data_IF_587768373817
#
_entry.id   IF_587768373817
#
_cell.length_a   1.000
_cell.length_b   1.000
_cell.length_c   1.000
_cell.angle_alpha   90.00
_cell.angle_beta   90.00
_cell.angle_gamma   90.00
#
_symmetry.space_group_name_H-M   'P 1'
#
loop_
_entity.id
_entity.type
_entity.pdbx_description
1 polymer ?
#
# COMPACT_ATOMS: atom_id res chain seq x y z
N UNK A 1 15.45 32.69 14.79
CA UNK A 1 14.30 33.14 13.07
C UNK A 1 13.97 31.55 12.64
N UNK A 2 12.86 31.19 12.16
CA UNK A 2 12.16 30.08 11.82
C UNK A 2 12.84 30.31 9.85
N UNK A 3 13.76 29.11 10.25
CA UNK A 3 13.94 28.80 8.93
C UNK A 3 12.79 27.69 7.56
N UNK A 4 12.32 28.63 6.78
CA UNK A 4 11.10 28.21 6.61
C UNK A 4 11.91 27.37 5.22
N UNK A 5 11.91 26.35 5.21
CA UNK A 5 12.92 25.29 3.30
C UNK A 5 11.38 24.93 2.61
N UNK A 6 11.33 26.39 1.70
CA UNK A 6 10.28 25.93 0.94
C UNK A 6 11.20 24.82 -0.40
N UNK A 7 10.46 23.56 -0.22
CA UNK A 7 10.82 23.02 -1.59
C UNK A 7 9.50 23.30 -2.49
N UNK A 8 10.33 23.56 -3.65
CA UNK A 8 9.65 23.67 -4.53
C UNK A 8 10.33 22.47 -5.30
N UNK A 9 9.47 21.17 -5.55
CA UNK A 9 9.96 20.17 -6.52
C UNK A 9 8.77 19.46 -7.11
N UNK A 10 9.15 19.34 -8.40
CA UNK A 10 8.22 18.74 -9.42
C UNK A 10 8.18 17.20 -8.88
N UNK A 11 7.11 16.71 -8.64
CA UNK A 11 6.74 15.29 -7.95
C UNK A 11 6.14 14.32 -9.17
N UNK A 12 7.48 13.24 -9.59
CA UNK A 12 6.95 12.58 -10.00
C UNK A 12 6.11 10.90 -9.54
N UNK A 13 5.54 10.32 -10.08
CA UNK A 13 4.98 9.17 -9.29
C UNK A 13 5.67 8.36 -10.17
N UNK A 14 6.42 6.96 -9.58
CA UNK A 14 6.50 5.68 -9.96
C UNK A 14 5.96 4.69 -9.87
N UNK A 15 5.06 4.34 -11.15
CA UNK A 15 4.95 3.05 -11.43
C UNK A 15 5.51 2.38 -12.11
N UNK A 16 5.74 1.12 -11.92
CA UNK A 16 6.56 0.14 -12.56
C UNK A 16 6.47 0.31 -14.44
N UNK A 17 8.05 0.13 -14.61
CA UNK A 17 8.50 0.33 -16.53
C UNK A 17 8.56 2.18 -16.33
N UNK A 18 9.76 2.09 -16.73
CA UNK A 18 10.07 3.63 -17.58
C UNK A 18 9.26 3.91 -18.77
N UNK A 19 8.37 4.71 -18.47
CA UNK A 19 7.38 5.54 -19.24
C UNK A 19 7.77 7.00 -18.04
N UNK A 20 8.61 8.26 -18.74
CA UNK A 20 8.44 8.87 -18.26
C UNK A 20 7.15 10.05 -18.91
N UNK A 21 6.15 9.78 -18.26
CA UNK A 21 5.05 11.09 -18.25
C UNK A 21 5.64 12.34 -17.48
N UNK A 22 5.71 13.48 -18.09
CA UNK A 22 5.62 14.54 -17.25
C UNK A 22 3.96 14.68 -16.73
N UNK A 23 4.06 15.06 -15.25
CA UNK A 23 3.00 15.43 -14.52
C UNK A 23 3.17 16.59 -13.87
N UNK A 24 3.07 17.90 -14.02
CA UNK A 24 2.89 18.67 -13.53
C UNK A 24 1.53 19.10 -12.66
N UNK A 25 1.47 18.25 -11.73
CA UNK A 25 0.88 17.76 -10.29
C UNK A 25 2.19 18.23 -9.31
N UNK A 26 2.12 19.28 -8.98
CA UNK A 26 2.89 19.94 -7.33
C UNK A 26 2.00 19.34 -6.26
N UNK A 27 2.33 18.70 -5.45
CA UNK A 27 1.81 18.34 -3.96
C UNK A 27 2.40 19.00 -3.24
N UNK A 28 1.72 19.28 -1.98
CA UNK A 28 2.77 19.75 -0.78
C UNK A 28 2.13 18.87 0.60
N UNK A 29 3.53 18.13 0.95
CA UNK A 29 3.25 17.48 2.14
C UNK A 29 4.03 18.40 3.42
N UNK A 30 3.10 18.47 4.77
CA UNK A 30 3.74 19.82 5.64
C UNK A 30 3.71 17.99 6.65
N UNK A 31 5.44 17.87 7.12
CA UNK A 31 6.39 17.43 8.18
C UNK A 31 6.89 18.36 9.01
N UNK A 32 5.73 18.23 10.31
CA UNK A 32 6.38 18.50 11.84
C UNK A 32 6.16 17.44 12.88
N UNK A 33 6.89 18.02 13.64
CA UNK A 33 7.65 17.41 14.58
C UNK A 33 6.08 17.01 15.37
N UNK A 34 4.93 17.91 15.45
CA UNK A 34 3.89 17.84 16.24
C UNK A 34 2.24 17.06 15.41
N UNK A 35 3.02 16.70 13.99
CA UNK A 35 2.36 15.30 13.52
C UNK A 35 3.12 14.19 13.06
N UNK A 36 4.19 14.00 14.21
CA UNK A 36 4.55 12.75 14.37
C UNK A 36 3.85 11.57 14.72
N UNK A 37 3.73 10.54 13.71
CA UNK A 37 2.80 9.29 14.77
C UNK A 37 3.73 7.92 15.32
N UNK A 38 4.93 8.26 14.97
CA UNK A 38 6.31 7.66 15.46
C UNK A 38 7.38 7.58 14.92
N UNK A 39 8.37 6.54 15.31
CA UNK A 39 9.84 6.64 15.11
C UNK A 39 10.00 4.82 14.88
N UNK A 40 10.15 4.71 14.08
CA UNK A 40 11.05 3.33 14.10
C UNK A 40 12.57 3.09 13.75
N UNK A 41 12.97 1.99 13.97
CA UNK A 41 14.48 1.86 13.85
C UNK A 41 15.43 2.32 12.38
N UNK A 42 14.21 1.91 11.25
CA UNK A 42 14.76 3.06 9.88
C UNK A 42 13.83 4.29 9.73
N UNK A 43 13.27 4.76 10.14
CA UNK A 43 11.95 5.55 9.94
C UNK A 43 11.53 6.08 10.97
N UNK A 44 11.05 7.61 10.49
CA UNK A 44 10.08 8.07 10.63
C UNK A 44 8.65 8.66 9.70
N UNK A 45 7.66 8.39 11.01
CA UNK A 45 6.21 7.87 10.03
C UNK A 45 5.71 9.44 10.70
N UNK A 46 5.05 10.59 9.78
CA UNK A 46 4.39 11.66 10.23
C UNK A 46 3.00 11.70 9.10
N UNK A 47 1.62 11.85 9.93
CA UNK A 47 0.21 12.54 9.78
C UNK A 47 0.45 13.37 8.69
N UNK A 48 -0.02 13.84 7.35
CA UNK A 48 -0.24 14.58 6.83
C UNK A 48 -1.58 14.81 6.07
N UNK A 49 -1.57 15.98 5.59
CA UNK A 49 -3.45 15.64 4.41
C UNK A 49 -2.53 15.99 2.93
N UNK A 50 -3.03 14.82 2.36
CA UNK A 50 -3.06 14.60 0.96
C UNK A 50 -4.15 15.16 0.10
N UNK A 51 -3.68 15.45 -0.52
CA UNK A 51 -4.81 15.63 -2.19
C UNK A 51 -4.40 15.20 -3.51
N UNK A 52 -5.74 14.45 -3.90
CA UNK A 52 -5.60 13.49 -4.53
C UNK A 52 -7.07 14.26 -5.83
N UNK A 53 -6.65 14.12 -7.11
CA UNK A 53 -7.39 14.78 -7.89
C UNK A 53 -7.85 13.38 -8.40
N UNK A 54 -9.26 13.50 -8.22
CA UNK A 54 -10.49 12.01 -8.57
C UNK A 54 -10.39 11.94 -10.35
N UNK A 55 -10.56 12.63 -11.39
CA UNK A 55 -10.44 12.76 -12.69
C UNK A 55 -9.69 13.68 -12.93
N UNK A 56 -9.04 13.39 -14.27
CA UNK A 56 -8.16 14.53 -14.49
C UNK A 56 -8.95 15.29 -15.67
N UNK A 57 -8.51 16.70 -15.03
CA UNK A 57 -9.27 18.06 -15.46
C UNK A 57 -11.18 18.00 -15.62
N UNK A 58 -11.40 17.44 -14.21
CA UNK A 58 -12.63 17.67 -13.74
C UNK A 58 -12.58 18.58 -12.73
N UNK A 59 -11.19 18.59 -12.21
CA UNK A 59 -11.20 19.87 -10.96
C UNK A 59 -11.80 19.24 -9.82
N UNK A 60 -12.38 17.65 -9.90
CA UNK A 60 -12.76 17.83 -8.36
C UNK A 60 -11.77 16.91 -7.66
N UNK A 61 -11.03 17.17 -6.29
CA UNK A 61 -10.11 16.84 -5.39
C UNK A 61 -10.43 15.85 -4.50
N UNK A 62 -10.31 15.25 -3.99
CA UNK A 62 -10.58 14.08 -2.68
C UNK A 62 -9.37 14.65 -1.25
N UNK A 63 -9.41 14.82 -0.13
CA UNK A 63 -8.43 15.16 1.09
C UNK A 63 -8.67 14.11 1.93
N UNK A 64 -7.31 13.56 1.86
CA UNK A 64 -7.37 11.92 2.76
C UNK A 64 -6.09 12.18 3.62
N UNK A 65 -6.37 11.89 4.95
CA UNK A 65 -5.29 11.45 5.89
C UNK A 65 -3.79 10.64 5.40
N UNK A 66 -2.84 10.94 5.46
CA UNK A 66 -1.86 9.86 4.89
C UNK A 66 -0.95 9.73 6.26
N UNK A 67 -0.70 8.12 6.05
CA UNK A 67 1.27 8.37 6.75
C UNK A 67 1.83 8.08 5.58
N UNK A 68 3.00 9.01 6.39
CA UNK A 68 4.20 9.14 5.45
C UNK A 68 4.97 8.78 6.18
N UNK A 69 6.07 7.99 5.20
CA UNK A 69 7.46 7.20 6.34
C UNK A 69 8.61 8.02 5.30
N UNK A 70 9.45 8.52 6.14
CA UNK A 70 10.52 8.67 5.57
C UNK A 70 11.83 7.72 6.36
N UNK A 71 12.70 7.70 5.48
CA UNK A 71 13.88 7.10 6.01
C UNK A 71 14.73 7.85 7.08
N UNK A 72 15.93 7.54 7.77
CA UNK A 72 16.77 8.23 8.50
C UNK A 72 18.18 8.07 8.12
N UNK A 73 19.25 9.33 8.05
CA UNK A 73 20.12 8.84 7.54
C UNK A 73 21.48 7.58 7.10
N UNK A 74 20.58 6.70 7.63
CA UNK A 74 21.68 5.51 7.51
C UNK A 74 20.91 4.57 5.86
N UNK A 75 22.29 3.92 5.41
CA UNK A 75 21.99 3.24 4.34
C UNK A 75 20.54 2.25 4.23
N UNK A 76 20.81 1.38 5.23
CA UNK A 76 19.80 0.11 5.68
C UNK A 76 18.67 0.78 5.54
N UNK A 77 18.58 2.03 6.18
CA UNK A 77 16.48 2.88 6.55
C UNK A 77 16.28 3.04 5.19
N UNK A 78 17.16 3.02 4.04
CA UNK A 78 16.80 3.89 2.47
C UNK A 78 16.49 2.25 2.09
N UNK A 79 17.00 0.94 2.13
CA UNK A 79 16.73 -0.10 1.35
C UNK A 79 16.11 -0.71 2.19
N UNK A 80 15.52 -0.62 3.23
CA UNK A 80 14.31 -1.09 4.27
C UNK A 80 12.96 -0.42 3.49
N UNK A 81 13.09 1.03 3.27
CA UNK A 81 12.07 1.49 2.51
C UNK A 81 11.60 1.55 1.31
N UNK A 82 12.42 1.04 0.85
CA UNK A 82 12.53 0.92 -0.85
C UNK A 82 11.96 -1.05 -0.71
N UNK A 83 12.49 -1.67 -0.17
CA UNK A 83 11.93 -3.06 -0.03
C UNK A 83 10.54 -3.15 0.17
N UNK A 84 10.21 -2.25 1.59
CA UNK A 84 8.33 -2.08 1.87
C UNK A 84 7.50 -1.28 0.35
N UNK A 85 8.07 -0.08 -0.10
CA UNK A 85 7.14 -0.01 -1.17
C UNK A 85 7.58 -0.76 -2.25
N UNK A 86 8.60 -1.82 -3.07
CA UNK A 86 8.38 -2.77 -3.57
C UNK A 86 6.96 -3.83 -2.99
N UNK A 87 6.86 -4.06 -2.14
CA UNK A 87 5.68 -5.30 -1.51
C UNK A 87 4.60 -4.51 -1.75
N UNK A 88 4.68 -3.09 -1.20
CA UNK A 88 2.94 -2.14 -1.44
C UNK A 88 2.56 -2.18 -3.29
N UNK A 89 3.26 -1.69 -4.04
CA UNK A 89 3.59 -2.44 -5.05
C UNK A 89 3.43 -3.20 -6.04
N UNK A 90 3.08 -4.04 -5.27
CA UNK A 90 2.55 -5.74 -6.06
C UNK A 90 1.61 -6.42 -5.10
N UNK A 91 1.33 -5.65 -4.10
CA UNK A 91 0.05 -6.41 -3.58
C UNK A 91 -1.38 -6.15 -4.23
N UNK A 92 -2.11 -7.29 -4.66
CA UNK A 92 -3.37 -6.97 -5.28
C UNK A 92 -4.54 -6.10 -4.78
N UNK A 93 -4.95 -5.34 -5.64
CA UNK A 93 -6.02 -4.40 -4.95
C UNK A 93 -6.90 -4.55 -3.75
N UNK A 94 -7.78 -6.12 -3.73
CA UNK A 94 -8.53 -6.15 -2.65
C UNK A 94 -7.86 -6.59 -1.31
N UNK A 95 -6.86 -6.80 -1.16
CA UNK A 95 -5.53 -6.52 -0.18
C UNK A 95 -5.76 -4.72 0.47
N UNK A 96 -5.50 -4.19 0.01
CA UNK A 96 -5.59 -2.80 -0.08
C UNK A 96 -7.13 -1.70 0.29
N UNK A 97 -8.27 -2.89 -0.46
CA UNK A 97 -9.35 -1.69 -0.86
C UNK A 97 -10.55 -2.14 -0.24
N UNK A 98 -11.07 -1.81 0.54
CA UNK A 98 -12.35 -1.98 0.82
C UNK A 98 -13.67 -1.78 -0.60
N UNK A 99 -13.70 -1.37 -1.22
CA UNK A 99 -14.15 -0.87 -2.36
C UNK A 99 -14.20 -1.55 -3.36
N UNK A 100 -12.91 -2.33 -3.76
CA UNK A 100 -12.75 -3.01 -4.88
C UNK A 100 -12.26 -1.88 -6.14
N UNK A 101 -12.31 -3.02 -7.00
CA UNK A 101 -11.23 -2.13 -8.26
C UNK A 101 -11.79 -0.79 -8.94
N UNK A 102 -13.16 -0.95 -8.68
CA UNK A 102 -14.31 0.20 -9.38
C UNK A 102 -14.38 1.11 -8.38
N UNK A 103 -13.51 1.23 -7.51
CA UNK A 103 -13.95 2.37 -6.80
C UNK A 103 -13.31 3.39 -7.86
N UNK A 104 -13.54 5.05 -7.67
CA UNK A 104 -12.97 6.16 -8.90
C UNK A 104 -12.35 6.64 -7.72
N UNK A 105 -11.23 5.99 -7.14
CA UNK A 105 -9.65 5.65 -6.83
C UNK A 105 -8.19 5.64 -7.79
N UNK A 106 -8.83 4.63 -8.37
CA UNK A 106 -8.32 3.55 -9.22
C UNK A 106 -7.50 4.58 -10.02
N UNK A 107 -6.58 4.88 -10.11
CA UNK A 107 -5.34 5.27 -11.23
C UNK A 107 -5.15 4.04 -11.97
N UNK A 108 -5.76 4.13 -12.56
CA UNK A 108 -6.08 3.41 -13.98
C UNK A 108 -4.80 4.26 -14.74
N UNK A 109 -3.03 3.16 -14.94
CA UNK A 109 -2.05 3.42 -15.56
C UNK A 109 -3.06 2.94 -17.00
N UNK A 110 -3.05 3.74 -17.88
CA UNK A 110 -3.85 2.92 -19.55
C UNK A 110 -2.39 2.34 -19.95
N UNK A 111 -2.37 1.14 -19.72
CA UNK A 111 -1.80 -0.01 -20.60
C UNK A 111 -2.10 0.34 -22.29
N UNK A 112 -1.18 0.56 -22.88
CA UNK A 112 -1.64 0.57 -24.32
C UNK A 112 -1.96 -0.45 -24.67
N UNK A 113 -3.49 -0.02 -25.35
CA UNK A 113 -4.24 -0.83 -26.50
C UNK A 113 -3.60 -1.30 -27.28
N UNK A 114 -2.97 -2.81 -27.52
CA UNK A 114 -3.08 -3.49 -28.58
C UNK A 114 -3.96 -4.16 -29.25
N UNK A 115 -4.23 -2.74 -30.76
CA UNK A 115 -5.53 -2.96 -31.37
C UNK A 115 -5.52 -4.25 -32.51
N UNK A 116 -5.21 -5.34 -31.46
CA UNK A 116 -5.48 -6.67 -32.78
C UNK A 116 -6.65 -6.77 -33.04
N UNK A 117 -7.02 -5.93 -34.17
CA UNK A 117 -8.52 -6.54 -35.58
C UNK A 117 -8.31 -7.80 -35.99
N UNK A 118 -9.43 -9.13 -35.59
CA UNK A 118 -9.82 -9.98 -36.49
C UNK A 118 -10.71 -10.17 -36.50
N UNK A 119 -11.66 -11.15 -37.62
CA UNK A 119 -13.27 -10.34 -37.46
C UNK A 119 -14.31 -11.39 -37.23
N UNK A 120 -15.23 -10.44 -37.26
CA UNK A 120 -16.94 -11.23 -36.56
C UNK A 120 -17.24 -13.02 -37.41
N UNK A 121 -17.30 -14.00 -36.72
CA UNK A 121 -18.63 -14.51 -37.51
C UNK A 121 -18.64 -15.64 -36.52
N UNK A 122 -19.61 -16.12 -35.65
CA UNK A 122 -20.81 -17.01 -35.64
C UNK A 122 -21.24 -16.87 -34.50
N UNK A 123 -22.33 -16.65 -34.46
CA UNK A 123 -23.62 -16.81 -33.56
C UNK A 123 -24.51 -18.26 -33.87
N UNK A 124 -24.45 -18.62 -32.44
CA UNK A 124 -25.67 -18.85 -31.43
C UNK A 124 -25.61 -20.38 -30.31
N UNK A 125 -26.61 -19.24 -29.24
CA UNK A 125 -27.15 -20.73 -29.03
C UNK A 125 -26.78 -20.80 -26.94
N UNK A 126 -26.91 -20.39 -26.01
CA UNK A 126 -27.13 -21.16 -25.13
C UNK A 126 -28.22 -20.08 -24.06
N UNK A 127 -29.60 -20.38 -24.22
CA UNK A 127 -30.91 -19.22 -23.23
C UNK A 127 -30.93 -20.12 -22.19
N UNK A 128 -30.06 -20.03 -20.84
CA UNK A 128 -30.77 -20.28 -19.66
C UNK A 128 -29.87 -19.87 -18.23
N UNK A 129 -29.51 -19.27 -17.40
CA UNK A 129 -30.50 -19.30 -16.58
C UNK A 129 -30.67 -17.55 -15.76
N UNK A 130 -31.72 -16.69 -15.72
CA UNK A 130 -31.94 -15.70 -14.87
C UNK A 130 -32.13 -16.11 -13.48
N UNK A 131 -31.46 -16.74 -12.98
CA UNK A 131 -31.70 -16.23 -11.50
C UNK A 131 -30.76 -15.77 -10.55
N UNK A 132 -31.34 -14.69 -10.11
CA UNK A 132 -30.54 -13.73 -9.06
C UNK A 132 -29.41 -13.46 -8.70
N UNK A 133 -28.44 -12.03 -9.60
CA UNK A 133 -27.13 -11.40 -9.58
C UNK A 133 -27.74 -10.14 -8.46
N UNK A 134 -27.94 -10.72 -7.63
CA UNK A 134 -28.47 -9.57 -5.89
C UNK A 134 -27.56 -10.30 -5.10
N UNK A 135 -26.72 -10.39 -4.81
CA UNK A 135 -26.01 -10.98 -3.53
C UNK A 135 -24.12 -10.85 -3.84
N UNK A 136 -23.96 -10.30 -4.06
CA UNK A 136 -22.03 -10.09 -4.58
C UNK A 136 -21.52 -8.76 -3.33
N UNK A 137 -22.57 -7.56 -3.05
CA UNK A 137 -21.59 -6.18 -2.62
C UNK A 137 -21.65 -6.90 -0.83
N UNK A 138 -22.09 -7.23 -0.33
CA UNK A 138 -22.72 -7.65 1.33
C UNK A 138 -21.43 -8.71 1.99
N UNK A 139 -20.14 -9.18 1.13
CA UNK A 139 -19.90 -9.86 1.45
C UNK A 139 -17.67 -9.93 1.52
N UNK A 140 -17.61 -8.65 1.41
CA UNK A 140 -16.13 -8.68 0.90
C UNK A 140 -15.06 -8.30 2.14
N UNK A 141 -14.12 -9.14 2.19
CA UNK A 141 -13.31 -9.30 3.68
C UNK A 141 -13.02 -8.13 3.65
N UNK A 142 -12.46 -7.08 4.63
CA UNK A 142 -11.83 -6.34 5.15
C UNK A 142 -10.56 -5.74 4.48
N UNK A 143 -9.59 -4.96 4.29
CA UNK A 143 -8.40 -4.79 3.76
C UNK A 143 -7.33 -5.20 4.77
N UNK A 144 -6.05 -6.32 4.49
CA UNK A 144 -5.35 -6.58 4.90
C UNK A 144 -4.62 -5.59 5.08
N UNK A 145 -3.76 -4.79 4.15
CA UNK A 145 -2.97 -3.88 4.26
C UNK A 145 -3.01 -2.36 3.99
N UNK A 146 -2.66 -1.41 4.41
CA UNK A 146 -2.78 -0.11 4.05
C UNK A 146 -3.14 0.21 2.56
N UNK A 147 -3.81 1.28 2.11
CA UNK A 147 -4.15 1.51 0.70
C UNK A 147 -2.68 2.58 0.54
N UNK A 148 -1.88 1.45 -0.56
CA UNK A 148 -0.65 2.54 -0.88
C UNK A 148 -0.71 4.09 -2.08
N UNK A 149 -0.84 4.85 -1.33
CA UNK A 149 -0.24 6.50 -2.52
C UNK A 149 0.90 6.76 -3.44
N UNK A 150 1.66 6.16 -2.95
CA UNK A 150 3.08 5.99 -3.67
C UNK A 150 4.41 6.04 -3.02
N UNK A 151 5.44 5.81 -3.98
CA UNK A 151 7.20 5.91 -3.35
C UNK A 151 7.66 7.08 -4.23
N UNK A 152 8.06 7.78 -3.33
CA UNK A 152 8.51 8.81 -4.25
C UNK A 152 9.92 9.57 -4.19
N UNK A 153 10.84 9.44 -4.83
CA UNK A 153 12.42 9.38 -4.55
C UNK A 153 12.49 11.01 -4.91
N UNK A 154 13.56 11.77 -4.25
CA UNK A 154 14.60 13.30 -4.67
C UNK A 154 15.16 12.73 -5.77
N UNK A 155 14.71 14.24 -6.85
CA UNK A 155 15.04 13.99 -8.14
C UNK A 155 16.30 15.00 -7.54
N UNK A 156 17.96 15.09 -8.66
CA UNK A 156 18.72 16.14 -8.42
C UNK A 156 18.48 17.05 -9.62
N UNK A 157 19.45 17.82 -9.17
CA UNK A 157 19.90 19.05 -10.25
C UNK A 157 19.56 18.67 -11.73
N UNK A 158 20.48 17.45 -12.23
CA UNK A 158 20.30 17.13 -13.56
C UNK A 158 18.85 16.20 -14.14
N UNK A 159 17.99 16.44 -12.96
CA UNK A 159 16.31 15.70 -13.62
C UNK A 159 16.92 14.21 -13.28
N UNK A 160 18.01 13.86 -12.78
CA UNK A 160 18.13 12.19 -12.24
C UNK A 160 17.24 12.13 -11.45
N UNK A 161 16.98 10.87 -10.80
CA UNK A 161 16.33 10.19 -9.40
C UNK A 161 17.43 9.59 -9.13
N UNK A 162 17.55 10.30 -7.12
CA UNK A 162 18.37 9.75 -6.56
C UNK A 162 17.64 8.22 -5.64
N UNK A 163 18.51 7.33 -6.09
CA UNK A 163 17.82 5.77 -5.82
C UNK A 163 19.65 5.19 -5.34
N UNK A 164 20.64 6.14 -4.75
CA UNK A 164 21.46 5.17 -4.17
C UNK A 164 21.55 3.96 -3.33
N UNK A 165 22.28 2.70 -2.92
CA UNK A 165 21.78 1.88 -2.07
C UNK A 165 23.67 1.53 -2.21
N UNK A 166 23.90 0.85 -0.74
CA UNK A 166 25.11 0.06 -0.73
C UNK A 166 24.87 -1.04 -1.17
N UNK A 167 24.91 -1.96 -1.98
CA UNK A 167 25.34 -3.12 -2.59
C UNK A 167 25.52 -4.74 -1.51
N UNK A 168 26.45 -4.11 -0.86
CA UNK A 168 26.85 -4.87 0.65
C UNK A 168 25.94 -4.60 2.22
N UNK A 169 24.87 -3.48 2.29
CA UNK A 169 24.79 -3.62 3.32
C UNK A 169 23.54 -3.63 3.34
N UNK A 170 22.82 -3.47 2.73
CA UNK A 170 21.12 -3.91 2.96
C UNK A 170 20.40 -3.86 3.99
N UNK A 171 19.30 -4.70 4.58
CA UNK A 171 19.06 -4.11 5.97
C UNK A 171 19.41 -3.80 7.01
N UNK A 172 20.63 -4.52 7.09
CA UNK A 172 21.48 -3.92 9.08
C UNK A 172 22.37 -2.85 8.59
N UNK A 173 22.20 -2.50 7.37
CA UNK A 173 22.90 -1.14 7.05
C UNK A 173 23.06 -0.20 7.75
N UNK A 174 24.50 0.09 8.53
CA UNK A 174 24.19 1.48 9.54
C UNK A 174 25.02 2.12 9.21
N UNK A 175 25.72 2.30 7.94
CA UNK A 175 26.59 3.37 7.44
C UNK A 175 25.58 5.00 7.59
N UNK A 176 26.25 5.95 7.81
CA UNK A 176 26.17 7.00 7.59
C UNK A 176 25.89 7.46 6.33
N UNK A 177 25.10 8.23 5.77
CA UNK A 177 24.93 8.42 4.43
C UNK A 177 23.90 10.07 4.21
N UNK A 178 24.74 10.73 3.66
CA UNK A 178 23.92 12.07 3.01
C UNK A 178 22.77 12.06 1.92
N UNK A 179 22.20 11.06 1.58
CA UNK A 179 21.37 10.29 0.90
C UNK A 179 20.16 11.45 1.11
N UNK A 180 19.17 12.28 -0.01
CA UNK A 180 17.91 13.13 0.61
C UNK A 180 16.94 11.58 1.03
N UNK A 181 16.32 11.90 2.00
CA UNK A 181 15.40 10.95 1.98
C UNK A 181 14.24 10.66 1.32
N UNK A 182 14.30 9.50 1.40
CA UNK A 182 12.95 8.69 0.57
C UNK A 182 11.53 8.88 0.85
N UNK A 183 10.32 8.36 0.27
CA UNK A 183 8.97 9.23 1.26
C UNK A 183 7.90 8.21 0.27
N UNK A 184 7.45 7.40 1.16
CA UNK A 184 6.20 6.54 1.38
C UNK A 184 5.46 6.31 1.67
N UNK A 185 4.13 6.87 0.56
CA UNK A 185 3.26 7.33 1.39
C UNK A 185 1.73 6.74 1.26
N UNK A 186 1.04 5.84 2.28
CA UNK A 186 0.26 4.83 2.78
C UNK A 186 -1.03 5.59 3.58
N UNK A 187 -1.92 4.71 3.83
CA UNK A 187 -3.38 4.94 4.54
C UNK A 187 -2.60 5.47 6.11
N UNK A 188 -3.37 5.98 6.63
CA UNK A 188 -3.48 6.42 7.91
C UNK A 188 -4.10 5.39 8.67
N UNK A 189 -3.55 4.16 9.61
CA UNK A 189 -4.26 2.99 9.73
C UNK A 189 -4.58 3.29 11.37
N UNK A 190 -4.71 4.06 11.74
CA UNK A 190 -4.46 4.43 13.30
C UNK A 190 -3.34 3.43 14.22
N UNK A 191 -3.81 3.07 15.29
CA UNK A 191 -2.57 2.79 16.60
C UNK A 191 -2.57 1.29 16.29
N UNK A 192 -1.08 1.38 17.08
CA UNK A 192 -1.05 -0.69 17.58
C UNK A 192 -1.78 -1.55 18.51
N UNK A 193 -2.18 -2.38 18.06
CA UNK A 193 -2.69 -3.17 19.29
C UNK A 193 -2.00 -3.79 20.26
N UNK A 194 -3.19 -3.95 21.52
CA UNK A 194 -2.71 -4.33 22.56
C UNK A 194 -3.39 -5.55 22.40
N UNK A 195 -2.92 -6.71 22.45
CA UNK A 195 -3.87 -8.11 22.21
C UNK A 195 -4.29 -8.53 23.63
N UNK A 196 -3.83 -8.06 24.73
CA UNK A 196 -4.64 -8.24 26.16
C UNK A 196 -5.90 -7.35 26.25
N UNK A 197 -6.17 -6.27 25.71
CA UNK A 197 -7.79 -5.91 25.74
C UNK A 197 -8.82 -5.89 24.81
N UNK A 198 -8.47 -7.33 23.82
CA UNK A 198 -9.06 -7.76 22.73
C UNK A 198 -9.82 -9.10 23.01
N UNK A 199 -10.90 -8.98 22.22
CA UNK A 199 -11.98 -10.17 22.80
C UNK A 199 -11.19 -10.79 21.43
N UNK A 200 -11.95 -12.63 21.81
CA UNK A 200 -11.30 -13.96 21.50
C UNK A 200 -11.60 -13.65 19.82
N UNK A 201 -12.57 -13.27 19.74
CA UNK A 201 -13.19 -12.83 17.87
C UNK A 201 -11.92 -11.62 17.26
N UNK A 202 -11.49 -10.79 18.36
CA UNK A 202 -10.67 -10.06 17.44
C UNK A 202 -9.40 -10.31 16.85
N UNK A 203 -9.46 -11.06 18.28
CA UNK A 203 -7.63 -11.97 18.15
C UNK A 203 -7.97 -12.73 16.72
N UNK A 204 -8.67 -13.41 16.40
CA UNK A 204 -9.06 -14.44 15.11
C UNK A 204 -9.14 -13.59 13.77
N UNK A 205 -10.02 -12.42 14.30
CA UNK A 205 -9.62 -11.66 12.96
C UNK A 205 -8.01 -10.90 12.92
N UNK A 206 -7.60 -10.86 13.51
CA UNK A 206 -6.14 -10.48 13.52
C UNK A 206 -5.54 -11.40 12.58
N UNK A 207 -5.21 -12.83 13.25
CA UNK A 207 -4.91 -13.76 12.70
C UNK A 207 -5.43 -13.88 11.57
N UNK A 208 -7.13 -13.97 11.00
CA UNK A 208 -6.98 -14.27 9.53
C UNK A 208 -6.61 -13.25 8.47
N UNK A 209 -6.23 -12.11 9.15
CA UNK A 209 -5.72 -11.26 8.56
C UNK A 209 -3.60 -11.58 7.65
N UNK A 210 -3.17 -12.41 9.14
CA UNK A 210 -2.06 -13.42 7.81
C UNK A 210 -2.36 -14.27 7.29
N UNK A 211 -3.36 -15.22 7.61
CA UNK A 211 -4.01 -16.34 6.77
C UNK A 211 -4.24 -15.54 4.81
N UNK A 212 -4.92 -14.69 5.30
CA UNK A 212 -5.10 -13.81 3.90
C UNK A 212 -4.08 -12.79 2.99
N UNK A 213 -3.22 -13.17 4.12
CA UNK A 213 -1.72 -12.59 3.23
C UNK A 213 -1.36 -14.06 2.42
N UNK A 214 -1.05 -14.83 3.61
CA UNK A 214 -0.18 -15.80 3.09
C UNK A 214 -1.14 -16.79 2.04
N UNK A 215 -2.12 -16.68 1.99
CA UNK A 215 -3.25 -16.96 0.68
C UNK A 215 -2.23 -16.71 -0.66
N UNK A 216 -2.41 -15.00 -0.61
CA UNK A 216 -2.00 -14.32 -1.69
C UNK A 216 -0.25 -14.18 -1.84
N UNK A 217 0.51 -15.53 -1.53
CA UNK A 217 1.85 -15.64 -1.67
C UNK A 217 2.44 -14.52 -1.03
N UNK A 218 1.81 -13.68 0.21
CA UNK A 218 2.71 -12.64 0.32
C UNK A 218 3.42 -13.31 2.34
N UNK A 219 4.42 -12.97 2.69
CA UNK A 219 5.12 -13.09 4.11
C UNK A 219 5.45 -11.82 4.77
N UNK A 220 4.93 -11.44 5.60
CA UNK A 220 5.47 -9.88 6.07
C UNK A 220 6.96 -9.90 6.50
N UNK A 221 7.22 -11.28 7.28
CA UNK A 221 8.75 -11.76 7.81
C UNK A 221 8.78 -10.48 9.28
N UNK A 222 8.05 -9.89 9.96
CA UNK A 222 8.08 -9.02 11.17
C UNK A 222 6.52 -8.97 11.38
N UNK A 223 6.61 -10.33 12.52
CA UNK A 223 5.06 -10.23 12.70
C UNK A 223 5.11 -9.73 14.10
N UNK A 224 5.27 -8.49 14.31
CA UNK A 224 4.95 -8.12 16.03
C UNK A 224 3.93 -7.42 15.83
N UNK A 225 3.48 -7.61 17.57
CA UNK A 225 1.74 -6.72 17.47
C UNK A 225 1.60 -5.06 17.14
N UNK A 226 3.21 -4.62 17.26
CA UNK A 226 3.49 -3.14 16.91
C UNK A 226 2.85 -2.92 15.33
N UNK A 227 3.34 -4.09 14.49
CA UNK A 227 2.54 -4.29 13.20
C UNK A 227 1.58 -4.47 12.89
N UNK A 228 0.81 -4.58 13.92
CA UNK A 228 -1.06 -4.81 13.53
C UNK A 228 -1.54 -3.28 13.92
N UNK A 229 -2.21 -3.02 12.86
CA UNK A 229 -2.66 -0.95 13.52
C UNK A 229 -4.30 -1.21 13.96
N UNK A 230 -4.89 -1.03 14.49
CA UNK A 230 -6.16 -0.34 14.46
C UNK A 230 -6.98 1.00 14.80
N UNK A 231 -8.20 0.59 13.54
CA UNK A 231 -8.88 1.86 13.79
C UNK A 231 -10.39 1.62 13.66
N UNK A 232 -11.20 3.12 13.83
CA UNK A 232 -12.51 2.60 13.83
C UNK A 232 -13.35 2.27 12.47
N UNK A 233 -13.88 1.31 12.56
CA UNK A 233 -14.20 0.70 11.24
C UNK A 233 -15.71 0.78 11.19
N UNK A 234 -16.84 0.19 10.09
CA UNK A 234 -15.58 -0.53 8.99
C UNK A 234 -15.12 0.54 8.22
N UNK A 235 -14.16 0.26 7.30
CA UNK A 235 -13.61 1.01 6.20
C UNK A 235 -14.45 0.95 4.83
N UNK A 236 -15.45 0.16 4.69
CA UNK A 236 -16.40 0.67 4.06
C UNK A 236 -17.43 1.78 4.08
N UNK A 237 -17.19 2.39 5.23
CA UNK A 237 -18.40 3.82 5.33
C UNK A 237 -17.21 4.66 5.84
N UNK A 238 -17.66 5.90 5.43
CA UNK A 238 -17.14 7.27 5.97
C UNK A 238 -16.15 7.50 7.28
N UNK A 239 -15.27 7.84 7.39
CA UNK A 239 -14.72 7.81 8.53
C UNK A 239 -15.70 8.64 10.06
N UNK A 240 -16.57 9.39 9.51
CA UNK A 240 -17.32 10.11 10.36
C UNK A 240 -18.55 8.90 11.42
N UNK A 241 -18.33 7.90 10.10
CA UNK A 241 -19.46 6.93 10.45
C UNK A 241 -18.74 5.56 11.52
N UNK A 242 -17.91 5.78 10.91
CA UNK A 242 -16.85 4.42 12.07
C UNK A 242 -17.19 4.43 13.50
N UNK A 243 -16.51 3.11 13.62
CA UNK A 243 -17.23 3.25 15.16
C UNK A 243 -15.86 1.82 15.81
N UNK A 244 -15.23 2.37 17.31
CA UNK A 244 -14.53 0.56 17.69
C UNK A 244 -15.43 -0.25 17.93
N UNK A 245 -17.12 -0.42 17.83
CA UNK A 245 -17.77 -1.75 17.32
C UNK A 245 -17.70 -2.26 16.56
N UNK A 246 -17.07 -1.64 15.52
CA UNK A 246 -17.06 -2.61 14.40
C UNK A 246 -15.45 -1.95 13.95
N UNK A 247 -13.97 -2.58 14.77
CA UNK A 247 -12.83 -2.26 14.83
C UNK A 247 -12.34 -2.73 12.99
N UNK A 248 -11.17 -2.23 12.62
CA UNK A 248 -10.63 -2.66 11.48
C UNK A 248 -9.30 -2.33 11.53
N UNK A 249 -8.43 -3.90 11.51
CA UNK A 249 -7.22 -4.28 11.47
C UNK A 249 -6.62 -4.12 10.60
N UNK A 250 -5.28 -3.97 10.75
CA UNK A 250 -4.64 -4.13 8.83
C UNK A 250 -3.04 -4.40 9.47
N UNK A 251 -2.14 -5.35 8.67
CA UNK A 251 -0.75 -5.42 8.94
C UNK A 251 -0.03 -4.23 7.80
N UNK A 252 1.01 -4.04 8.58
CA UNK A 252 1.94 -2.93 8.29
C UNK A 252 3.72 -3.20 8.71
N UNK A 253 4.39 -2.76 7.86
CA UNK A 253 6.00 -2.61 8.40
C UNK A 253 6.24 -3.90 7.06
N UNK A 254 6.28 -3.76 5.86
CA UNK A 254 6.76 -4.88 5.07
C UNK A 254 8.20 -4.46 4.46
N UNK A 255 8.81 -4.13 4.83
CA UNK A 255 10.81 -3.67 4.45
C UNK A 255 11.08 -4.89 4.64
N UNK A 256 11.28 -5.95 5.06
CA UNK A 256 11.56 -7.21 5.00
C UNK A 256 10.57 -8.29 4.48
N UNK A 257 9.47 -8.39 3.70
CA UNK A 257 8.61 -8.66 3.58
C UNK A 257 8.74 -9.76 2.04
N UNK A 258 8.42 -10.31 1.43
CA UNK A 258 8.38 -11.34 0.45
C UNK A 258 7.53 -12.19 -0.32
N UNK A 259 7.20 -12.24 -1.73
CA UNK A 259 6.41 -12.12 -2.31
C UNK A 259 6.43 -13.56 -2.49
N UNK A 260 5.87 -14.90 -2.04
CA UNK A 260 6.42 -15.92 -2.84
C UNK A 260 5.05 -16.72 -4.31
N UNK A 261 5.51 -17.13 -4.88
CA UNK A 261 4.46 -17.61 -5.89
C UNK A 261 4.19 -18.92 -4.99
N UNK A 262 3.61 -19.63 -4.20
CA UNK A 262 3.08 -20.58 -3.78
C UNK A 262 2.46 -21.46 -4.86
N UNK A 263 3.83 -22.13 -5.88
CA UNK A 263 2.67 -22.96 -6.71
C UNK A 263 2.30 -24.42 -5.94
N UNK A 264 1.01 -24.05 -6.07
CA UNK A 264 0.10 -25.41 -5.06
C UNK A 264 0.98 -26.54 -6.06
N UNK A 265 1.13 -27.59 -5.15
CA UNK A 265 1.77 -28.82 -5.56
C UNK A 265 0.32 -29.40 -5.87
N UNK A 266 -0.37 -29.32 -7.28
CA UNK A 266 -1.43 -30.59 -7.59
C UNK A 266 -0.73 -31.73 -7.70
N UNK A 267 -0.88 -32.65 -6.38
CA UNK A 267 -1.09 -34.19 -6.88
C UNK A 267 0.05 -34.51 -6.94
N UNK A 268 0.66 -34.83 -5.52
CA UNK A 268 1.76 -36.30 -5.52
C UNK A 268 1.21 -37.07 -3.96
N UNK A 269 -0.52 -37.93 -4.26
CA UNK A 269 -0.49 -39.09 -3.72
C UNK A 269 0.21 -39.74 -3.70
N UNK A 270 0.94 -40.12 -2.75
CA UNK A 270 1.51 -40.85 -2.54
C UNK A 270 2.07 -41.03 -0.97
N UNK A 271 1.26 -41.94 -0.37
CA UNK A 271 1.81 -43.15 0.54
C UNK A 271 2.27 -42.75 1.71
N UNK A 272 2.01 -42.14 2.65
CA UNK A 272 1.93 -43.40 3.76
C UNK A 272 1.36 -44.59 4.38
N UNK A 273 2.47 -45.11 4.17
CA UNK A 273 2.27 -46.46 4.24
C UNK A 273 2.75 -47.06 5.74
N UNK A 274 2.21 -47.70 6.75
CA UNK A 274 2.24 -47.43 7.81
C UNK A 274 4.00 -48.00 8.52
#
# INVERSE_FOLDING_TARGET
>A
MPTSSRLNCPMYCLCTICTISRVDAVAHLYLAQQNRLGTGNHSTVFRAPFVLELDRGSGAVSRVSVAVKTTSAECGAHYMLHQEAVMYSTFPADLMDANGPDSPSGIRAAAPEAQEDMPADDVALAKTDQRNVASTEENRPPPVVPRFYGYYLPIGDDDTLICNTHSKCKEDGKCEVDWPSRILLVEECGTPIEPRDWTYQQRLECLSLYHRLHEAGFIQCSAYRRNILVQPGPLSVPRQERSFAAPSFQIIDFGRGEHKMIEREDDDGRRFER
#
